data_IF_430732860259
#
_entry.id   IF_430732860259
#
_cell.length_a   1.000
_cell.length_b   1.000
_cell.length_c   1.000
_cell.angle_alpha   90.00
_cell.angle_beta   90.00
_cell.angle_gamma   90.00
#
_symmetry.space_group_name_H-M   'P 1'
#
loop_
_entity.id
_entity.type
_entity.pdbx_description
1 polymer ?
#
# COMPACT_ATOMS: atom_id res chain seq x y z
N UNK A 1 15.41 -12.85 -7.01
CA UNK A 1 16.74 -12.09 -5.85
C UNK A 1 15.63 -11.99 -4.19
N UNK A 2 14.68 -11.46 -4.19
CA UNK A 2 13.92 -11.71 -3.18
C UNK A 2 13.25 -12.34 -2.11
N UNK A 3 13.36 -13.65 -3.09
CA UNK A 3 12.72 -14.76 -2.78
C UNK A 3 13.70 -15.96 -2.05
N UNK A 4 14.91 -15.62 -2.71
CA UNK A 4 16.32 -16.22 -1.93
C UNK A 4 16.25 -15.68 -0.78
N UNK A 5 16.29 -14.54 -0.28
CA UNK A 5 16.47 -13.54 0.81
C UNK A 5 15.61 -13.90 1.67
N UNK A 6 14.24 -14.29 1.44
CA UNK A 6 13.02 -14.92 2.14
C UNK A 6 13.21 -16.27 2.92
N UNK A 7 13.91 -16.73 2.01
CA UNK A 7 14.39 -18.34 2.08
C UNK A 7 15.25 -18.63 3.21
N UNK A 8 16.27 -17.77 3.01
CA UNK A 8 17.60 -17.54 3.53
C UNK A 8 17.22 -17.27 5.09
N UNK A 9 16.52 -16.31 5.26
CA UNK A 9 16.02 -15.93 6.62
C UNK A 9 14.86 -16.70 7.29
N UNK A 10 14.21 -17.70 6.53
CA UNK A 10 13.59 -18.67 6.89
C UNK A 10 11.88 -18.32 6.96
N UNK A 11 11.61 -17.35 6.40
CA UNK A 11 10.72 -16.97 6.63
C UNK A 11 9.20 -17.60 5.57
N UNK A 12 7.71 -18.25 6.64
CA UNK A 12 7.00 -18.62 5.79
C UNK A 12 6.53 -17.60 4.66
N UNK A 13 6.48 -18.34 3.74
CA UNK A 13 6.02 -17.37 2.28
C UNK A 13 4.77 -18.77 1.71
N UNK A 14 4.11 -17.91 0.80
CA UNK A 14 2.77 -18.34 -0.05
C UNK A 14 3.30 -17.59 -1.64
N UNK A 15 3.98 -18.85 -2.37
CA UNK A 15 4.70 -18.49 -3.42
C UNK A 15 3.65 -19.24 -4.58
N UNK A 16 3.73 -18.42 -5.99
CA UNK A 16 2.56 -18.93 -7.08
C UNK A 16 3.81 -19.29 -8.49
N UNK A 17 5.21 -18.38 -8.01
CA UNK A 17 5.84 -18.55 -9.52
C UNK A 17 6.15 -16.99 -9.83
N UNK A 18 4.94 -16.38 -9.72
CA UNK A 18 4.98 -14.71 -9.98
C UNK A 18 4.65 -13.38 -9.17
N UNK A 19 4.41 -13.99 -8.10
CA UNK A 19 4.31 -13.29 -6.72
C UNK A 19 4.51 -13.99 -5.23
N UNK A 20 5.07 -13.40 -4.56
CA UNK A 20 5.25 -14.38 -3.37
C UNK A 20 4.31 -13.05 -1.86
N UNK A 21 4.10 -14.05 -1.69
CA UNK A 21 2.98 -13.25 -0.16
C UNK A 21 3.65 -13.75 0.97
N UNK A 22 3.18 -12.60 1.88
CA UNK A 22 4.18 -12.60 3.12
C UNK A 22 4.10 -11.72 4.41
N UNK A 23 3.45 -12.77 5.43
CA UNK A 23 3.20 -11.61 6.72
C UNK A 23 3.97 -10.89 6.67
N UNK A 24 3.88 -9.39 6.99
CA UNK A 24 4.61 -8.39 7.39
C UNK A 24 3.92 -7.02 7.40
N UNK A 25 4.81 -6.47 8.46
CA UNK A 25 3.83 -4.99 9.01
C UNK A 25 3.91 -4.05 8.04
N UNK A 26 5.25 -4.13 7.38
CA UNK A 26 6.35 -2.98 6.43
C UNK A 26 5.19 -2.44 5.37
N UNK A 27 4.65 -0.81 4.96
CA UNK A 27 4.47 -0.29 3.77
C UNK A 27 4.90 -0.59 2.92
N UNK A 28 6.28 -1.15 2.91
CA UNK A 28 6.74 -0.92 1.61
C UNK A 28 7.55 -2.59 1.56
N UNK A 29 6.43 -3.31 0.15
CA UNK A 29 6.97 -4.86 0.03
C UNK A 29 8.10 -4.26 -1.14
N UNK A 30 9.15 -5.20 -0.98
CA UNK A 30 9.78 -5.50 -2.48
C UNK A 30 9.16 -5.75 -3.78
N UNK A 31 9.67 -5.66 -4.93
CA UNK A 31 9.35 -6.18 -6.20
C UNK A 31 8.79 -7.37 -6.21
N UNK A 32 7.85 -7.86 -6.80
CA UNK A 32 7.21 -9.03 -6.88
C UNK A 32 6.42 -9.66 -5.40
N UNK A 33 6.73 -8.84 -4.74
CA UNK A 33 5.69 -9.42 -3.02
C UNK A 33 5.16 -8.73 -2.54
N UNK A 34 3.96 -8.97 -2.15
CA UNK A 34 2.52 -8.95 -1.45
C UNK A 34 2.99 -9.20 0.06
N UNK A 35 2.60 -7.53 0.45
CA UNK A 35 2.73 -7.81 2.69
C UNK A 35 1.08 -7.94 3.31
N UNK A 36 1.05 -8.87 3.91
CA UNK A 36 -0.29 -9.34 4.59
C UNK A 36 -0.39 -9.22 6.08
N UNK A 37 -1.21 -8.93 6.48
CA UNK A 37 -1.17 -9.41 8.34
C UNK A 37 -3.07 -9.12 8.40
N UNK A 38 -3.60 -9.60 9.38
CA UNK A 38 -4.51 -10.08 9.75
C UNK A 38 -5.20 -9.47 10.81
N UNK A 39 -6.16 -9.00 11.06
CA UNK A 39 -6.94 -7.86 11.62
C UNK A 39 -8.07 -8.74 12.33
N UNK A 40 -8.95 -8.13 13.26
CA UNK A 40 -9.98 -8.91 14.10
C UNK A 40 -10.93 -7.71 13.58
N UNK A 41 -11.03 -6.65 13.69
CA UNK A 41 -11.69 -5.34 13.69
C UNK A 41 -11.36 -3.98 12.83
N UNK A 42 -12.30 -3.62 11.80
CA UNK A 42 -12.12 -2.91 10.64
C UNK A 42 -11.53 -1.62 11.23
N UNK A 43 -12.16 -1.40 12.78
CA UNK A 43 -12.27 0.43 12.84
C UNK A 43 -10.69 -0.10 13.46
N UNK A 44 -10.08 -1.08 14.12
CA UNK A 44 -8.12 -0.98 14.13
C UNK A 44 -7.73 -0.45 13.19
N UNK A 45 -7.98 -0.71 11.43
CA UNK A 45 -7.54 -0.57 10.31
C UNK A 45 -7.21 0.93 10.26
N UNK A 46 -9.12 1.63 10.41
CA UNK A 46 -9.20 2.63 10.43
C UNK A 46 -8.38 3.57 10.96
N UNK A 47 -8.26 3.54 12.63
CA UNK A 47 -7.58 4.08 13.19
C UNK A 47 -6.11 3.87 13.20
N UNK A 48 -5.31 2.75 12.58
CA UNK A 48 -4.05 2.85 12.01
C UNK A 48 -3.45 3.49 10.62
N UNK A 49 -4.46 3.20 9.96
CA UNK A 49 -4.72 3.98 8.50
C UNK A 49 -4.35 5.46 8.60
N UNK A 50 -4.97 6.20 9.53
CA UNK A 50 -5.23 7.69 10.16
C UNK A 50 -4.30 8.27 10.57
N UNK A 51 -3.44 7.07 11.42
CA UNK A 51 -2.35 7.17 12.73
C UNK A 51 -0.92 7.54 11.89
N UNK A 52 -0.91 6.65 10.64
CA UNK A 52 -0.05 5.97 9.44
C UNK A 52 -0.19 6.96 8.25
N UNK A 53 -1.25 7.82 8.36
CA UNK A 53 -1.49 8.83 6.73
C UNK A 53 -0.17 9.17 5.97
N UNK A 54 1.02 9.85 6.55
CA UNK A 54 1.94 10.57 6.47
C UNK A 54 2.71 9.14 5.85
N UNK A 55 2.54 7.90 5.97
CA UNK A 55 3.73 7.07 5.23
C UNK A 55 3.08 6.29 4.19
N UNK A 56 1.31 7.03 3.92
CA UNK A 56 0.54 5.79 3.13
C UNK A 56 0.37 6.71 1.62
N UNK A 57 0.60 6.58 0.77
CA UNK A 57 0.40 7.02 -0.52
C UNK A 57 -1.27 6.93 -0.85
N UNK A 58 -2.06 6.00 -1.03
CA UNK A 58 -3.16 5.66 -0.72
C UNK A 58 -3.66 4.37 -0.60
N UNK A 59 -5.10 4.44 -0.43
CA UNK A 59 -5.97 2.99 0.25
C UNK A 59 -6.67 3.00 -0.26
N UNK A 60 -7.17 1.33 -0.91
CA UNK A 60 -7.86 0.59 -1.96
C UNK A 60 -9.06 -0.32 -1.31
N UNK A 61 -10.53 0.50 -1.03
CA UNK A 61 -10.79 -0.68 -0.25
C UNK A 61 -12.52 -0.33 -0.68
N UNK A 62 -13.59 -1.00 -0.48
CA UNK A 62 -14.80 -1.18 -0.62
C UNK A 62 -15.64 -0.56 0.69
N UNK A 63 -14.89 -0.54 1.47
CA UNK A 63 -15.39 -0.47 3.22
C UNK A 63 -14.74 0.45 3.92
N UNK A 64 -13.47 1.10 3.11
CA UNK A 64 -13.62 2.23 3.98
C UNK A 64 -13.84 3.18 3.27
N UNK A 65 -14.22 4.75 4.34
CA UNK A 65 -14.57 6.07 3.47
C UNK A 65 -12.58 6.40 3.08
N UNK A 66 -12.92 7.26 1.94
CA UNK A 66 -11.71 8.36 1.51
C UNK A 66 -10.31 7.18 0.63
N UNK A 67 -11.14 6.03 0.53
CA UNK A 67 -10.67 5.29 -0.35
C UNK A 67 -10.75 4.75 -1.51
N UNK A 68 -10.03 4.92 -2.47
CA UNK A 68 -9.85 4.51 -3.81
C UNK A 68 -11.01 2.78 -4.03
N UNK A 69 -11.67 3.10 -5.20
CA UNK A 69 -12.11 1.66 -5.40
C UNK A 69 -11.80 0.76 -6.24
N UNK A 70 -11.61 -0.32 -5.85
CA UNK A 70 -10.59 -1.19 -6.34
C UNK A 70 -10.89 -1.00 -8.32
N UNK A 71 -9.61 -1.66 -8.97
CA UNK A 71 -9.61 -1.47 -10.53
C UNK A 71 -9.53 0.07 -11.18
N UNK A 72 -9.36 1.03 -10.36
CA UNK A 72 -8.93 2.66 -10.22
C UNK A 72 -7.17 2.88 -9.92
N UNK A 73 -6.97 2.38 -9.41
CA UNK A 73 -5.52 2.74 -8.93
C UNK A 73 -4.95 2.98 -9.93
N UNK A 74 -4.77 2.40 -11.14
CA UNK A 74 -4.11 2.56 -12.13
C UNK A 74 -4.80 3.60 -13.45
N UNK A 75 -5.70 4.25 -12.92
CA UNK A 75 -5.84 4.96 -13.78
C UNK A 75 -6.28 6.64 -12.97
N UNK A 76 -5.61 7.03 -12.35
CA UNK A 76 -5.23 9.06 -11.67
C UNK A 76 -6.02 9.58 -12.59
N UNK A 77 -6.94 10.55 -11.56
CA UNK A 77 -7.51 11.81 -12.18
C UNK A 77 -6.76 13.04 -12.29
N UNK A 78 -6.55 13.84 -12.93
CA UNK A 78 -6.07 15.22 -12.56
C UNK A 78 -5.31 15.55 -11.97
N UNK A 79 -6.63 16.01 -10.30
CA UNK A 79 -6.26 15.91 -9.08
C UNK A 79 -5.91 14.73 -7.86
N UNK A 80 -5.42 13.47 -8.59
CA UNK A 80 -5.06 12.45 -7.62
C UNK A 80 -3.59 12.80 -7.40
N UNK A 81 -2.84 13.64 -6.49
CA UNK A 81 -2.07 14.23 -6.62
C UNK A 81 -1.02 13.26 -5.27
N UNK A 82 -0.66 12.65 -5.26
CA UNK A 82 0.41 11.44 -4.32
C UNK A 82 0.67 12.17 -2.79
N UNK A 83 0.62 14.17 -2.36
CA UNK A 83 0.70 14.81 -1.08
C UNK A 83 -0.41 15.39 -1.02
N UNK A 84 -1.77 15.89 -1.78
CA UNK A 84 -2.63 16.34 -1.71
C UNK A 84 -1.85 17.74 -1.80
N UNK A 85 -0.83 17.82 -2.25
CA UNK A 85 -0.13 19.50 -2.84
C UNK A 85 -0.31 19.82 -4.38
N UNK A 86 -1.26 20.48 -4.16
CA UNK A 86 -1.45 20.99 -5.98
C UNK A 86 -0.36 21.20 -6.89
N UNK A 87 0.43 20.49 -7.55
CA UNK A 87 1.60 20.44 -8.26
C UNK A 87 1.84 21.69 -9.23
N UNK A 88 0.33 22.13 -9.83
CA UNK A 88 0.71 23.30 -9.96
C UNK A 88 0.41 24.78 -9.24
N UNK A 89 0.02 24.53 -8.45
CA UNK A 89 0.13 25.69 -7.51
C UNK A 89 1.64 25.75 -7.05
N UNK A 90 1.81 24.42 -6.81
CA UNK A 90 3.60 23.92 -6.58
C UNK A 90 4.69 24.93 -7.63
N UNK A 91 4.26 24.80 -8.86
CA UNK A 91 5.01 25.12 -10.13
C UNK A 91 4.94 26.76 -10.35
N UNK A 92 3.39 26.97 -10.20
CA UNK A 92 3.81 28.31 -10.28
C UNK A 92 4.30 29.46 -8.66
N UNK A 93 4.70 28.68 -8.10
CA UNK A 93 5.69 29.69 -6.84
C UNK A 93 7.19 29.36 -7.27
N UNK A 94 7.57 28.89 -8.21
CA UNK A 94 8.89 29.13 -8.81
C UNK A 94 9.31 30.50 -9.50
#
# INVERSE_FOLDING_TARGET
YNKAVFLMSRFQLLDNGFLTIKEDQSYASPISSVFYEFYDDISDVQTRLEADREKIQCIVSSKLENAIPFGKTQKPELWDYADNVDTISFLTGI
#
